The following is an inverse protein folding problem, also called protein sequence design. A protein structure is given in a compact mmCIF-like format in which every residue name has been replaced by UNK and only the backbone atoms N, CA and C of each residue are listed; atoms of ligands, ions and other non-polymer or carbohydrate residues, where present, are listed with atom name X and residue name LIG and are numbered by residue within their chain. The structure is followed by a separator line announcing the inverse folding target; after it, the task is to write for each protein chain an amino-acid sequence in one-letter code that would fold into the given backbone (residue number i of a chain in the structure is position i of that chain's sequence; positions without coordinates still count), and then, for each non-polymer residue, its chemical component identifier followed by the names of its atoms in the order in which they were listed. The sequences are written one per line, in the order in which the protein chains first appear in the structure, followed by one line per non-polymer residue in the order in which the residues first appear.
data_IF_871579453345
#
_entry.id   IF_871579453345
#
_cell.length_a   1.000
_cell.length_b   1.000
_cell.length_c   1.000
_cell.angle_alpha   90.00
_cell.angle_beta   90.00
_cell.angle_gamma   90.00
#
_symmetry.space_group_name_H-M   'P 1'
#
loop_
_entity.id
_entity.type
_entity.pdbx_description
1 polymer ?
#
# COMPACT_ATOMS: atom_id res chain seq x y z
N UNK A 1 -12.80 -13.33 -1.06
CA UNK A 1 -11.10 -12.64 0.01
C UNK A 1 -10.04 -13.64 -0.31
N UNK A 2 -9.80 -15.18 -0.10
CA UNK A 2 -9.03 -15.81 -0.48
C UNK A 2 -8.40 -15.63 -2.01
N UNK A 3 -9.50 -15.21 -3.23
CA UNK A 3 -8.82 -15.28 -4.43
C UNK A 3 -8.40 -13.83 -4.96
N UNK A 4 -8.66 -12.67 -3.96
CA UNK A 4 -7.69 -11.63 -4.13
C UNK A 4 -6.84 -12.04 -3.64
N UNK A 5 -6.06 -12.41 -2.61
CA UNK A 5 -4.99 -12.50 -2.11
C UNK A 5 -3.81 -13.22 -2.67
N UNK A 6 -4.67 -14.66 -3.13
CA UNK A 6 -4.00 -15.16 -4.40
C UNK A 6 -2.90 -14.82 -5.46
N UNK A 7 -4.27 -13.74 -6.09
CA UNK A 7 -3.58 -13.08 -7.06
C UNK A 7 -2.59 -11.67 -7.25
N UNK A 8 -2.66 -11.52 -6.10
CA UNK A 8 -1.20 -10.52 -5.54
C UNK A 8 0.16 -11.16 -5.69
N UNK A 9 0.74 -10.27 -6.04
CA UNK A 9 2.07 -10.29 -5.89
C UNK A 9 3.12 -10.03 -4.77
N UNK A 10 3.31 -10.84 -4.63
CA UNK A 10 4.14 -11.16 -2.65
C UNK A 10 4.62 -9.54 -2.15
N UNK A 11 5.05 -8.53 -2.85
CA UNK A 11 5.19 -7.04 -2.86
C UNK A 11 4.07 -6.60 -2.48
N UNK A 12 2.82 -6.65 -3.00
CA UNK A 12 1.16 -5.99 -2.29
C UNK A 12 0.76 -6.82 -1.40
N UNK A 13 1.24 -8.16 -1.34
CA UNK A 13 0.71 -8.75 0.36
C UNK A 13 1.86 -8.25 1.54
N UNK A 14 3.19 -8.26 1.66
CA UNK A 14 4.37 -7.45 2.07
C UNK A 14 3.48 -5.78 2.42
N UNK A 15 3.57 -5.14 1.67
CA UNK A 15 3.46 -3.72 1.80
C UNK A 15 1.97 -3.50 2.27
N UNK A 16 0.56 -4.33 2.17
CA UNK A 16 -0.78 -4.74 2.79
C UNK A 16 -0.77 -4.94 4.12
N UNK A 17 -0.05 -6.05 4.94
CA UNK A 17 0.17 -6.44 6.08
C UNK A 17 1.16 -5.70 6.85
N UNK A 18 1.82 -4.98 6.41
CA UNK A 18 2.74 -3.96 7.03
C UNK A 18 2.15 -2.74 7.46
N UNK A 19 1.19 -1.98 6.49
CA UNK A 19 0.30 -1.33 6.42
C UNK A 19 -0.55 -1.66 7.68
N UNK A 20 -0.89 -2.83 7.04
CA UNK A 20 -2.25 -3.02 8.38
C UNK A 20 -1.83 -3.29 10.07
N UNK A 21 -0.50 -3.68 10.19
CA UNK A 21 -0.13 -4.13 11.19
C UNK A 21 0.17 -2.81 11.82
N UNK A 22 0.60 -1.89 11.31
CA UNK A 22 1.05 -0.24 12.00
C UNK A 22 -0.15 0.22 12.39
N UNK A 23 -1.42 0.37 11.65
CA UNK A 23 -2.52 0.51 12.18
C UNK A 23 -3.68 0.09 12.92
N UNK A 24 -3.02 -1.29 13.29
CA UNK A 24 -3.89 -1.52 14.44
C UNK A 24 -2.73 -1.41 15.85
N UNK A 25 -1.60 -1.60 15.19
CA UNK A 25 -0.85 -0.56 16.32
C UNK A 25 -1.46 0.87 17.26
N UNK A 26 -1.42 1.40 15.85
CA UNK A 26 -2.32 2.77 16.38
C UNK A 26 -4.05 2.64 16.97
N UNK A 27 -4.83 1.61 16.43
CA UNK A 27 -5.81 1.26 17.04
C UNK A 27 -5.93 0.44 18.82
N UNK A 28 -4.78 -0.36 18.84
CA UNK A 28 -4.58 -0.79 20.10
C UNK A 28 -4.02 0.53 21.27
N UNK A 29 -2.94 0.75 20.64
CA UNK A 29 -2.27 1.87 21.64
C UNK A 29 -2.19 3.38 21.58
N UNK A 30 -3.26 3.78 21.71
CA UNK A 30 -4.48 4.87 21.69
C UNK A 30 -4.13 5.66 22.41
N UNK A 31 -3.73 7.22 21.96
CA UNK A 31 -2.82 7.97 22.57
C UNK A 31 -3.34 8.93 21.70
N UNK A 32 -3.84 10.28 22.40
CA UNK A 32 -3.88 12.00 21.95
C UNK A 32 -2.44 12.09 21.09
N UNK A 33 -1.42 11.73 20.67
CA UNK A 33 -0.46 11.66 19.67
C UNK A 33 -0.94 10.98 18.49
N UNK A 34 -1.03 9.35 19.15
CA UNK A 34 -1.21 8.41 18.04
C UNK A 34 -2.31 8.53 16.78
N UNK A 35 -3.41 9.56 17.13
CA UNK A 35 -4.59 9.81 16.86
C UNK A 35 -4.48 11.11 15.90
N UNK A 36 -3.92 11.81 16.55
CA UNK A 36 -3.07 13.41 15.67
C UNK A 36 -2.28 12.37 14.50
N UNK A 37 -1.25 11.90 14.56
CA UNK A 37 -0.45 11.36 13.73
C UNK A 37 -0.52 10.29 13.16
N UNK A 38 -1.28 9.17 13.29
CA UNK A 38 -1.75 8.03 12.95
C UNK A 38 -1.93 8.18 11.30
N UNK A 39 -3.33 8.75 11.24
CA UNK A 39 -3.57 8.81 9.67
C UNK A 39 -2.36 9.61 8.54
N UNK A 40 -1.95 10.64 9.39
CA UNK A 40 -0.63 11.09 8.76
C UNK A 40 0.36 10.23 7.93
N UNK A 41 0.88 9.61 9.32
CA UNK A 41 1.95 7.86 9.00
C UNK A 41 1.25 7.12 7.45
N UNK A 42 -0.15 6.63 7.98
CA UNK A 42 -0.67 5.88 7.20
C UNK A 42 -0.48 6.12 5.87
N UNK A 43 -0.55 7.32 6.00
CA UNK A 43 -0.81 7.79 4.21
C UNK A 43 0.11 7.86 3.61
N UNK A 44 1.47 8.50 4.34
CA UNK A 44 2.74 8.82 3.82
C UNK A 44 3.44 6.68 3.26
N UNK A 45 3.06 6.25 4.11
CA UNK A 45 3.29 4.62 3.65
C UNK A 45 2.75 4.17 2.58
N UNK A 46 1.24 4.57 2.49
CA UNK A 46 0.70 4.23 1.23
C UNK A 46 1.40 4.90 -0.14
N UNK A 47 1.78 6.15 0.00
CA UNK A 47 2.22 6.92 -0.84
C UNK A 47 4.03 6.36 -0.97
N UNK A 48 4.72 6.34 -0.26
CA UNK A 48 5.84 5.83 -0.22
C UNK A 48 6.02 3.87 -1.09
N UNK A 49 4.40 3.41 -0.86
CA UNK A 49 4.26 2.10 -1.55
C UNK A 49 3.98 1.82 -2.72
N UNK A 50 3.25 2.88 -2.78
CA UNK A 50 2.97 3.55 -4.29
C UNK A 50 4.02 3.84 -5.22
N UNK A 51 4.94 4.23 -4.67
CA UNK A 51 6.02 4.86 -5.77
C UNK A 51 7.26 3.65 -5.44
N UNK A 52 6.90 2.55 -4.74
CA UNK A 52 8.44 2.15 -4.59
C UNK A 52 7.44 0.47 -5.63
N UNK A 53 6.46 0.61 -5.54
CA UNK A 53 5.45 -0.24 -6.58
C UNK A 53 5.59 -0.09 -8.15
N UNK A 54 5.35 1.13 -8.36
CA UNK A 54 5.93 1.62 -9.78
C UNK A 54 7.00 1.59 -10.10
N UNK A 55 8.29 1.80 -9.18
CA UNK A 55 9.59 1.90 -9.43
C UNK A 55 9.86 -0.06 -9.79
N UNK A 56 9.55 -0.27 -9.25
CA UNK A 56 9.54 -2.05 -9.29
C UNK A 56 9.21 -2.36 -10.47
N UNK A 57 7.92 -2.34 -10.99
CA UNK A 57 7.41 -2.58 -12.49
C UNK A 57 7.96 -1.76 -13.40
N UNK A 58 8.94 -0.96 -13.33
CA UNK A 58 10.16 -0.03 -14.39
C UNK A 58 11.69 -0.87 -14.55
N UNK A 59 11.47 -1.60 -12.98
CA UNK A 59 12.99 -2.10 -12.85
C UNK A 59 13.53 -2.55 -14.48
N UNK A 60 12.47 -3.52 -14.93
CA UNK A 60 13.00 -4.18 -15.84
C UNK A 60 12.39 -3.95 -16.99
N UNK A 61 11.84 -2.61 -17.11
CA UNK A 61 11.21 -2.48 -18.44
C UNK A 61 12.12 -1.79 -19.32
N UNK A 62 11.77 -2.68 -20.77
CA UNK A 62 12.51 -2.66 -21.78
C UNK A 62 11.35 -1.56 -22.91
N UNK A 63 11.80 -1.06 -23.23
CA UNK A 63 11.43 0.15 -24.32
C UNK A 63 11.17 0.02 -25.68
N UNK A 64 12.61 -1.19 -25.82
CA UNK A 64 12.79 -1.39 -27.25
C UNK A 64 11.51 -3.25 -27.40
N UNK A 65 11.12 -4.09 -26.31
CA UNK A 65 10.35 -4.63 -26.20
C UNK A 65 9.15 -4.49 -25.17
N UNK A 66 7.93 -3.56 -25.68
CA UNK A 66 7.16 -3.19 -24.84
C UNK A 66 5.99 -4.31 -24.64
N UNK A 67 6.09 -5.43 -25.50
CA UNK A 67 4.72 -6.22 -25.17
C UNK A 67 5.34 -7.21 -24.08
N UNK A 68 6.85 -7.20 -23.78
CA UNK A 68 7.14 -8.14 -22.66
C UNK A 68 7.34 -7.49 -21.50
N UNK A 69 7.24 -6.60 -21.93
CA UNK A 69 7.82 -5.45 -20.15
C UNK A 69 6.46 -5.05 -19.83
N UNK A 70 5.08 -5.02 -20.69
CA UNK A 70 4.22 -4.75 -20.30
C UNK A 70 3.21 -4.64 -18.99
N UNK A 71 3.42 -6.70 -19.03
CA UNK A 71 2.51 -7.43 -17.98
C UNK A 71 3.41 -6.80 -16.58
N UNK A 72 4.89 -6.72 -17.01
CA UNK A 72 5.75 -6.72 -15.22
C UNK A 72 5.28 -5.22 -14.49
N UNK A 73 5.33 -3.98 -15.75
CA UNK A 73 4.88 -3.14 -15.21
C UNK A 73 3.41 -2.74 -14.87
N UNK A 74 2.33 -3.57 -15.45
CA UNK A 74 1.07 -3.42 -14.84
C UNK A 74 1.12 -4.25 -13.82
N UNK A 75 1.84 -5.43 -13.35
CA UNK A 75 2.07 -6.03 -11.93
C UNK A 75 2.57 -5.19 -10.65
N UNK A 76 3.18 -3.78 -11.16
CA UNK A 76 3.92 -2.99 -10.45
C UNK A 76 2.82 -1.78 -10.22
N UNK A 77 1.95 -1.45 -11.35
CA UNK A 77 1.35 -0.31 -10.86
C UNK A 77 -0.19 -0.97 -10.13
N UNK A 78 -0.03 -2.33 -10.56
CA UNK A 78 -1.84 -3.15 -9.41
C UNK A 78 -0.93 -2.84 -8.04
N UNK A 79 0.50 -3.33 -7.46
CA UNK A 79 0.67 -2.99 -6.40
C UNK A 79 0.70 -1.90 -5.25
N UNK A 80 1.32 -0.54 -6.57
CA UNK A 80 1.17 0.40 -6.07
C UNK A 80 -0.28 1.16 -5.68
N UNK A 81 -1.51 0.66 -6.57
CA UNK A 81 -2.46 1.48 -6.27
C UNK A 81 -3.68 0.58 -5.08
N UNK A 82 -2.59 -0.79 -4.93
CA UNK A 82 -3.46 -1.54 -3.50
C UNK A 82 -3.02 -0.94 -2.12
N UNK A 83 -2.03 -0.64 -2.49
CA UNK A 83 -1.04 -0.06 -1.12
C UNK A 83 -1.52 1.52 -0.63
N UNK A 84 -1.90 2.45 -1.54
CA UNK A 84 -2.53 3.40 -1.30
C UNK A 84 -3.83 3.10 -1.10
N UNK A 85 -4.89 2.38 -1.53
CA UNK A 85 -5.95 1.98 -0.97
C UNK A 85 -6.12 1.73 0.49
N UNK A 86 -4.94 0.78 1.12
CA UNK A 86 -5.24 0.09 2.22
C UNK A 86 -4.68 0.91 3.42
N UNK A 87 -3.68 2.41 2.91
CA UNK A 87 -3.10 2.79 3.52
C UNK A 87 -4.14 4.02 3.86
N UNK A 88 -4.65 4.74 2.80
CA UNK A 88 -5.74 5.59 3.13
C UNK A 88 -6.89 5.13 3.99
N UNK A 89 -7.53 3.43 3.33
CA UNK A 89 -8.58 3.26 4.49
C UNK A 89 -8.27 2.79 5.79
N UNK A 90 -7.40 2.65 6.15
CA UNK A 90 -6.82 2.43 7.77
C UNK A 90 -6.99 4.10 8.12
N UNK A 91 -6.34 5.18 7.35
CA UNK A 91 -5.93 6.70 8.28
C UNK A 91 -7.21 7.21 8.09
N UNK A 92 -8.70 6.32 7.53
CA UNK A 92 -9.80 6.96 7.25
C UNK A 92 -10.44 6.58 8.42
N UNK A 93 -9.83 5.17 8.84
CA UNK A 93 -11.31 4.08 10.04
C UNK A 93 -10.33 5.42 11.64
N UNK A 94 -8.97 5.55 11.61
CA UNK A 94 -8.35 5.99 12.71
C UNK A 94 -9.15 7.44 12.68
N UNK A 95 -9.59 8.55 11.47
CA UNK A 95 -9.76 9.57 11.82
C UNK A 95 -11.32 9.70 11.86
N UNK A 96 -12.35 8.68 11.35
CA UNK A 96 -13.49 8.16 11.78
C UNK A 96 -13.95 8.22 13.54
N UNK A 97 -12.90 7.24 14.33
CA UNK A 97 -12.98 7.09 15.54
C UNK A 97 -12.78 8.03 16.22
N UNK A 98 -12.26 9.55 15.67
CA UNK A 98 -11.82 10.42 16.72
C UNK A 98 -13.11 12.16 16.50
N UNK A 99 -13.28 11.50 15.32
CA UNK A 99 -14.39 12.84 14.62
C UNK A 99 -15.75 12.49 15.77
#
# INVERSE_FOLDING_TARGET
MLRIWEGLNGFTQFSAVLISSIALLFHIRWSRRATALGPTILTTLGIFFCFAGIAWGLLDFDANDVRSSVPHLLGGIRTSFWASVVGIFWALTLKIRVA
#
